data_IF_194225909289
#
_entry.id   IF_194225909289
#
_cell.length_a   1.000
_cell.length_b   1.000
_cell.length_c   1.000
_cell.angle_alpha   90.00
_cell.angle_beta   90.00
_cell.angle_gamma   90.00
#
_symmetry.space_group_name_H-M   'P 1'
#
loop_
_entity.id
_entity.type
_entity.pdbx_description
1 polymer ?
#
# COMPACT_ATOMS: atom_id res chain seq x y z
N UNK A 1 18.23 -15.39 -18.01
CA UNK A 1 18.75 -14.05 -17.72
C UNK A 1 19.98 -14.38 -18.56
N UNK A 2 20.66 -15.17 -19.20
CA UNK A 2 21.78 -15.38 -19.55
C UNK A 2 22.06 -14.14 -21.54
N UNK A 3 21.05 -13.99 -22.18
CA UNK A 3 21.34 -13.27 -23.10
C UNK A 3 22.11 -11.72 -22.66
N UNK A 4 22.32 -11.68 -22.19
CA UNK A 4 22.44 -9.96 -21.45
C UNK A 4 23.83 -10.09 -21.29
N UNK A 5 24.64 -11.27 -20.39
CA UNK A 5 25.91 -11.93 -20.26
C UNK A 5 27.38 -12.05 -20.99
N UNK A 6 26.48 -12.35 -22.80
CA UNK A 6 27.10 -12.47 -23.68
C UNK A 6 27.19 -11.75 -24.41
N UNK A 7 27.06 -10.55 -24.11
CA UNK A 7 27.20 -9.25 -24.61
C UNK A 7 28.18 -8.69 -24.73
N UNK A 8 29.63 -8.88 -23.84
CA UNK A 8 30.33 -8.05 -23.11
C UNK A 8 31.51 -8.94 -23.60
N UNK A 9 31.77 -10.23 -24.21
CA UNK A 9 33.39 -10.92 -23.83
C UNK A 9 34.18 -10.28 -24.92
N UNK A 10 35.57 -10.24 -24.92
CA UNK A 10 36.53 -9.27 -25.31
C UNK A 10 37.30 -10.00 -26.41
N UNK A 11 37.30 -9.32 -27.75
CA UNK A 11 38.28 -9.72 -28.79
C UNK A 11 39.51 -10.39 -28.64
N UNK A 12 39.49 -11.58 -29.10
CA UNK A 12 40.98 -12.35 -29.20
C UNK A 12 40.33 -13.55 -30.60
N UNK A 13 41.44 -13.15 -31.74
CA UNK A 13 42.16 -14.11 -32.37
C UNK A 13 41.08 -14.41 -33.70
N UNK A 14 41.79 -13.64 -35.04
CA UNK A 14 41.40 -14.55 -36.32
C UNK A 14 40.55 -13.93 -37.29
N UNK A 15 41.32 -12.99 -38.54
CA UNK A 15 41.72 -11.78 -39.36
C UNK A 15 40.49 -12.68 -40.74
N UNK A 16 39.71 -13.71 -40.92
CA UNK A 16 38.84 -14.58 -41.27
C UNK A 16 37.88 -14.62 -41.33
N UNK A 17 37.43 -14.51 -39.96
CA UNK A 17 35.70 -14.23 -39.44
C UNK A 17 35.07 -12.96 -39.04
N UNK A 18 36.04 -11.80 -38.80
CA UNK A 18 35.94 -10.30 -38.84
C UNK A 18 34.37 -9.98 -38.95
N UNK A 19 34.14 -10.15 -40.45
CA UNK A 19 32.98 -9.51 -40.68
C UNK A 19 31.95 -9.84 -40.17
N UNK A 20 32.13 -11.53 -39.72
CA UNK A 20 30.82 -12.23 -39.23
C UNK A 20 30.69 -11.76 -37.75
N UNK A 21 31.86 -11.81 -37.61
CA UNK A 21 31.54 -11.07 -35.88
C UNK A 21 31.16 -9.90 -35.25
N UNK A 22 31.32 -9.22 -36.13
CA UNK A 22 31.30 -7.55 -36.09
C UNK A 22 29.92 -7.26 -36.68
N UNK A 23 29.38 -8.09 -37.37
CA UNK A 23 28.14 -8.42 -38.00
C UNK A 23 26.98 -8.90 -36.21
N UNK A 24 27.58 -9.19 -35.99
CA UNK A 24 26.89 -10.83 -34.62
C UNK A 24 26.67 -9.63 -33.62
N UNK A 25 28.19 -9.08 -32.79
CA UNK A 25 28.39 -7.83 -31.76
C UNK A 25 27.40 -6.88 -32.08
N UNK A 26 27.13 -6.37 -33.29
CA UNK A 26 25.69 -5.12 -33.35
C UNK A 26 24.45 -5.70 -33.01
N UNK A 27 24.19 -6.92 -33.29
CA UNK A 27 22.99 -7.62 -33.56
C UNK A 27 23.02 -7.82 -31.68
N UNK A 28 24.16 -8.28 -30.76
CA UNK A 28 23.79 -8.24 -29.55
C UNK A 28 23.78 -7.09 -29.09
N UNK A 29 24.35 -5.80 -29.57
CA UNK A 29 23.84 -4.67 -28.92
C UNK A 29 22.91 -4.15 -29.20
N UNK A 30 21.96 -4.20 -30.52
CA UNK A 30 20.76 -3.72 -30.59
C UNK A 30 19.69 -4.42 -29.92
N UNK A 31 19.48 -5.76 -29.67
CA UNK A 31 19.22 -7.10 -28.71
C UNK A 31 19.05 -6.41 -27.30
N UNK A 32 20.32 -5.99 -27.06
CA UNK A 32 20.61 -5.45 -25.57
C UNK A 32 19.79 -4.40 -24.84
N UNK A 33 19.64 -3.68 -26.07
CA UNK A 33 19.05 -1.72 -26.49
C UNK A 33 17.65 -2.19 -26.46
N UNK A 34 17.15 -2.85 -27.25
CA UNK A 34 15.91 -3.27 -27.35
C UNK A 34 15.11 -4.43 -25.93
N UNK A 35 16.01 -5.05 -24.98
CA UNK A 35 15.56 -5.57 -23.84
C UNK A 35 15.35 -4.79 -23.17
N UNK A 36 16.51 -3.44 -22.99
CA UNK A 36 16.39 -2.24 -21.80
C UNK A 36 15.05 -1.38 -22.05
N UNK A 37 14.99 -1.47 -23.26
CA UNK A 37 13.74 -0.79 -23.40
C UNK A 37 12.44 -1.04 -23.37
N UNK A 38 12.38 -2.36 -23.89
CA UNK A 38 11.00 -3.05 -23.22
C UNK A 38 10.84 -3.66 -22.07
N UNK A 39 12.18 -3.52 -21.21
CA UNK A 39 11.93 -3.51 -19.60
C UNK A 39 11.02 -2.13 -18.87
N UNK A 40 12.25 -1.18 -19.81
CA UNK A 40 11.87 0.22 -18.75
C UNK A 40 10.29 0.44 -19.18
N UNK A 41 9.50 0.16 -20.09
CA UNK A 41 8.19 0.33 -20.91
C UNK A 41 7.36 -0.65 -20.08
N UNK A 42 7.55 -2.02 -19.64
CA UNK A 42 6.91 -2.75 -18.97
C UNK A 42 6.48 -2.27 -18.02
N UNK A 43 7.95 -1.84 -17.25
CA UNK A 43 8.07 -2.01 -15.67
C UNK A 43 7.54 -0.12 -15.69
N UNK A 44 7.23 0.64 -16.44
CA UNK A 44 6.70 1.85 -16.43
C UNK A 44 5.03 1.67 -16.08
N UNK A 45 4.57 1.10 -17.13
CA UNK A 45 3.26 0.47 -16.90
C UNK A 45 2.56 -0.03 -16.02
N UNK A 46 3.87 -1.14 -15.31
CA UNK A 46 3.25 -1.91 -14.32
C UNK A 46 3.97 -1.90 -13.03
N UNK A 47 4.38 -0.36 -12.67
CA UNK A 47 5.63 0.00 -11.73
C UNK A 47 5.17 -0.49 -10.36
N UNK A 48 3.87 -1.41 -9.58
CA UNK A 48 3.68 -1.93 -8.53
C UNK A 48 4.43 -3.11 -8.18
N UNK A 49 3.61 -4.10 -9.65
CA UNK A 49 3.44 -5.43 -9.80
C UNK A 49 4.91 -5.65 -10.61
N UNK A 50 5.70 -4.80 -11.24
CA UNK A 50 6.64 -5.09 -11.96
C UNK A 50 7.80 -5.07 -10.87
N UNK A 51 8.49 -3.91 -10.04
CA UNK A 51 8.73 -3.87 -9.26
C UNK A 51 9.43 -4.53 -8.30
N UNK A 52 8.12 -5.08 -7.57
CA UNK A 52 7.88 -6.43 -6.78
C UNK A 52 8.65 -7.52 -6.98
N UNK A 53 8.21 -7.73 -8.16
CA UNK A 53 9.14 -9.32 -8.91
C UNK A 53 10.36 -8.93 -9.28
N UNK A 54 10.90 -7.37 -9.73
CA UNK A 54 12.16 -7.27 -10.36
C UNK A 54 13.68 -6.59 -9.86
N UNK A 55 12.80 -6.18 -8.36
CA UNK A 55 13.91 -5.59 -7.22
C UNK A 55 15.22 -6.29 -7.19
N UNK A 56 14.73 -7.90 -7.11
CA UNK A 56 16.02 -8.41 -6.62
C UNK A 56 17.26 -8.65 -7.84
N UNK A 57 16.95 -8.06 -8.89
CA UNK A 57 17.96 -8.11 -9.93
C UNK A 57 19.04 -7.13 -9.73
N UNK A 58 18.53 -5.76 -8.62
CA UNK A 58 19.64 -4.82 -8.04
C UNK A 58 20.69 -5.38 -7.32
N UNK A 59 20.17 -6.53 -6.99
CA UNK A 59 21.36 -7.45 -5.76
C UNK A 59 21.54 -8.46 -6.08
N UNK A 60 21.43 -8.44 -7.59
CA UNK A 60 22.30 -10.03 -8.43
C UNK A 60 23.70 -10.37 -8.18
N UNK A 61 24.15 -11.46 -8.16
CA UNK A 61 25.69 -11.87 -7.91
C UNK A 61 26.39 -11.32 -9.13
N UNK A 62 25.55 -11.55 -9.98
CA UNK A 62 26.41 -10.86 -11.13
C UNK A 62 26.29 -9.35 -11.77
N UNK A 63 27.64 -8.78 -11.82
CA UNK A 63 27.34 -7.51 -12.23
C UNK A 63 26.69 -6.92 -13.09
N UNK A 64 26.90 -7.72 -14.24
CA UNK A 64 26.10 -7.48 -15.44
C UNK A 64 24.78 -7.03 -15.28
N UNK A 65 24.21 -7.63 -15.40
CA UNK A 65 22.80 -7.95 -14.44
C UNK A 65 22.40 -6.70 -13.60
N UNK A 66 23.00 -6.29 -12.71
CA UNK A 66 22.78 -5.29 -11.84
C UNK A 66 23.23 -3.80 -12.57
N UNK A 67 23.97 -4.01 -13.19
CA UNK A 67 24.26 -2.90 -13.71
C UNK A 67 23.04 -2.73 -14.89
N UNK A 68 22.62 -3.48 -15.63
CA UNK A 68 21.29 -3.59 -16.72
C UNK A 68 20.84 -3.21 -16.25
N UNK A 69 19.95 -3.88 -14.64
CA UNK A 69 18.63 -3.14 -14.08
C UNK A 69 19.01 -1.59 -13.87
N UNK A 70 20.01 -1.35 -12.66
CA UNK A 70 20.24 0.18 -12.65
C UNK A 70 20.15 1.00 -14.32
N UNK A 71 20.13 0.59 -15.35
CA UNK A 71 19.96 1.55 -16.61
C UNK A 71 18.72 1.40 -16.69
N UNK A 72 17.84 0.05 -16.90
CA UNK A 72 16.36 0.17 -16.59
C UNK A 72 15.74 1.00 -15.98
N UNK A 73 16.14 1.23 -14.63
CA UNK A 73 15.62 1.94 -13.36
C UNK A 73 15.90 2.83 -13.78
N UNK A 74 17.20 3.65 -13.75
CA UNK A 74 17.23 4.99 -14.47
C UNK A 74 16.72 5.92 -15.71
N UNK A 75 16.30 4.91 -16.53
CA UNK A 75 15.34 5.29 -17.50
C UNK A 75 13.77 5.46 -17.14
N UNK A 76 13.15 4.35 -16.68
CA UNK A 76 12.09 4.46 -15.63
C UNK A 76 11.94 5.85 -15.17
N UNK A 77 12.87 6.40 -13.84
CA UNK A 77 13.31 7.65 -13.45
C UNK A 77 13.16 8.98 -14.18
N UNK A 78 14.18 8.81 -15.46
CA UNK A 78 14.06 9.78 -16.67
C UNK A 78 12.61 9.79 -17.11
N UNK A 79 11.84 9.01 -17.45
CA UNK A 79 10.65 9.37 -17.71
C UNK A 79 9.61 10.16 -16.96
N UNK A 80 9.88 10.58 -15.74
CA UNK A 80 8.89 11.10 -14.92
C UNK A 80 7.67 10.27 -14.11
N UNK A 81 8.36 8.96 -13.96
CA UNK A 81 7.41 7.37 -13.05
C UNK A 81 7.41 8.37 -11.64
N UNK A 82 5.99 8.85 -11.32
CA UNK A 82 6.29 9.21 -10.06
C UNK A 82 5.95 8.21 -9.25
N UNK A 83 7.11 7.70 -8.23
CA UNK A 83 7.17 6.56 -7.68
C UNK A 83 5.93 6.54 -5.78
N UNK A 84 5.71 7.90 -5.75
CA UNK A 84 4.67 8.38 -4.88
C UNK A 84 3.68 7.24 -4.71
N UNK A 85 2.67 6.83 -5.26
CA UNK A 85 2.04 5.75 -5.25
C UNK A 85 2.60 4.60 -4.54
N UNK A 86 3.54 4.02 -5.02
CA UNK A 86 4.18 3.13 -3.94
C UNK A 86 4.37 3.06 -2.75
N UNK A 87 4.36 4.45 -2.24
CA UNK A 87 5.07 5.07 -0.68
C UNK A 87 3.62 5.11 -0.29
N UNK A 88 2.32 5.27 -0.75
CA UNK A 88 1.09 5.14 -0.23
C UNK A 88 0.68 4.29 -0.23
N UNK A 89 1.31 3.54 -1.03
CA UNK A 89 0.51 2.12 -1.13
C UNK A 89 0.63 1.09 0.16
N UNK A 90 2.00 1.52 0.29
CA UNK A 90 3.19 0.71 1.64
C UNK A 90 2.56 1.20 2.96
N UNK A 91 2.16 2.62 2.85
CA UNK A 91 1.38 3.27 3.91
C UNK A 91 -0.35 2.58 4.14
N UNK A 92 -0.57 2.73 3.43
CA UNK A 92 -1.92 2.16 3.56
C UNK A 92 -2.35 0.57 3.50
N UNK A 93 -1.54 0.00 2.98
CA UNK A 93 -1.57 -1.55 3.73
C UNK A 93 -0.86 -1.75 4.99
N UNK A 94 -0.17 -0.97 5.87
CA UNK A 94 0.12 -1.15 7.03
C UNK A 94 -1.10 -0.75 8.12
N UNK A 95 -1.94 0.82 7.70
CA UNK A 95 -2.76 0.86 8.38
C UNK A 95 -4.18 -0.52 7.97
N UNK A 96 -4.39 -1.02 6.98
CA UNK A 96 -5.74 -2.23 6.65
C UNK A 96 -5.18 -3.10 7.63
N UNK A 97 -4.06 -3.35 8.54
CA UNK A 97 -4.18 -4.01 9.47
C UNK A 97 -4.87 -3.69 10.90
N UNK A 98 -4.64 -2.43 11.40
CA UNK A 98 -4.81 -1.69 12.56
C UNK A 98 -6.48 -1.43 12.11
N UNK A 99 -6.84 -0.99 11.16
CA UNK A 99 -8.25 -0.59 10.87
C UNK A 99 -8.94 -2.74 11.12
N UNK A 100 -8.46 -3.27 10.64
CA UNK A 100 -9.13 -4.68 10.69
C UNK A 100 -9.08 -4.60 12.12
N UNK A 101 -8.00 -4.63 12.98
CA UNK A 101 -8.06 -4.55 14.38
C UNK A 101 -9.23 -3.81 15.34
N UNK A 102 -9.42 -2.60 15.08
CA UNK A 102 -10.35 -1.62 15.21
C UNK A 102 -11.61 -2.29 15.04
N UNK A 103 -11.87 -2.92 13.73
CA UNK A 103 -13.13 -3.03 13.54
C UNK A 103 -14.01 -4.45 13.95
N UNK A 104 -12.76 -5.38 14.45
CA UNK A 104 -12.74 -6.59 14.82
C UNK A 104 -13.78 -6.86 16.08
N UNK A 105 -14.52 -7.77 15.48
CA UNK A 105 -15.94 -8.45 16.02
C UNK A 105 -15.41 -9.87 16.97
N UNK A 106 -15.84 -9.87 18.14
CA UNK A 106 -16.42 -11.07 19.03
C UNK A 106 -17.48 -12.26 18.53
N UNK A 107 -16.96 -12.59 19.53
CA UNK A 107 -17.96 -14.18 18.44
C UNK A 107 -20.07 -13.56 19.23
N UNK A 108 -19.40 -12.85 20.54
CA UNK A 108 -20.79 -12.00 20.60
C UNK A 108 -21.51 -10.71 20.09
N UNK A 109 -20.52 -10.70 19.00
CA UNK A 109 -20.78 -9.40 18.03
C UNK A 109 -20.43 -7.81 18.33
N UNK A 110 -19.55 -8.44 20.04
CA UNK A 110 -18.79 -7.13 20.50
C UNK A 110 -17.48 -6.22 19.76
N UNK A 111 -17.35 -5.02 20.48
CA UNK A 111 -16.16 -4.92 19.82
C UNK A 111 -14.89 -4.15 20.65
N UNK A 112 -14.60 -5.21 20.68
CA UNK A 112 -13.48 -4.86 22.17
C UNK A 112 -12.67 -4.04 21.97
N UNK A 113 -12.01 -3.77 21.21
CA UNK A 113 -11.29 -2.90 20.61
C UNK A 113 -12.04 -0.58 20.72
N UNK A 114 -12.50 -1.11 20.02
CA UNK A 114 -13.39 0.52 20.17
C UNK A 114 -14.20 -0.02 21.39
N UNK A 115 -14.91 -0.71 21.79
CA UNK A 115 -14.96 -0.42 23.64
C UNK A 115 -14.02 -0.19 24.46
N UNK A 116 -12.79 -0.92 24.08
CA UNK A 116 -11.94 -0.43 25.45
C UNK A 116 -11.29 1.15 25.06
N UNK A 117 -10.93 1.69 23.81
CA UNK A 117 -10.92 3.05 23.03
C UNK A 117 -11.75 3.87 24.21
N UNK A 118 -12.96 3.38 23.84
CA UNK A 118 -13.78 4.50 24.44
C UNK A 118 -13.84 4.41 25.64
N UNK A 119 -13.30 3.71 26.52
CA UNK A 119 -12.94 3.85 28.16
C UNK A 119 -11.49 4.78 28.46
N UNK A 120 -10.81 4.25 27.67
CA UNK A 120 -9.15 4.96 28.03
C UNK A 120 -9.25 6.40 27.46
N UNK A 121 -10.06 6.59 26.30
CA UNK A 121 -9.59 8.06 25.46
C UNK A 121 -9.83 8.96 26.89
N UNK A 122 -9.15 10.15 26.66
CA UNK A 122 -9.55 11.27 27.81
C UNK A 122 -10.91 11.95 26.60
N UNK A 123 -11.70 12.48 28.08
CA UNK A 123 -13.38 13.41 27.08
C UNK A 123 -12.58 14.33 26.49
N UNK A 124 -11.33 15.04 26.59
CA UNK A 124 -11.13 16.01 25.46
C UNK A 124 -11.05 15.69 23.94
N UNK A 125 -10.90 14.43 24.03
CA UNK A 125 -10.54 13.86 22.61
C UNK A 125 -11.69 12.81 21.71
N UNK A 126 -12.68 12.89 22.38
CA UNK A 126 -13.82 12.24 22.47
C UNK A 126 -14.58 12.53 21.24
N UNK A 127 -14.50 13.78 20.65
CA UNK A 127 -15.16 14.47 19.44
C UNK A 127 -14.06 13.61 18.52
N UNK A 128 -13.26 13.83 18.42
CA UNK A 128 -12.22 13.32 17.09
C UNK A 128 -12.39 11.73 17.38
N UNK A 129 -12.53 10.79 18.83
CA UNK A 129 -12.73 9.77 18.50
C UNK A 129 -13.92 9.21 17.85
N UNK A 130 -14.74 10.55 18.51
CA UNK A 130 -16.01 9.90 17.50
C UNK A 130 -16.41 9.92 16.11
N UNK A 131 -15.69 10.98 15.11
CA UNK A 131 -15.58 11.01 13.65
C UNK A 131 -14.58 9.87 13.48
N UNK A 132 -13.23 9.81 13.94
CA UNK A 132 -12.34 8.19 13.54
C UNK A 132 -13.58 7.53 13.66
N UNK A 133 -13.95 7.38 14.93
CA UNK A 133 -14.63 5.65 14.35
C UNK A 133 -16.24 5.81 13.91
N UNK A 134 -17.00 6.34 13.51
CA UNK A 134 -17.88 6.54 12.60
C UNK A 134 -17.86 6.39 11.28
N UNK A 135 -16.67 7.28 11.18
CA UNK A 135 -16.03 6.90 9.69
C UNK A 135 -15.38 5.87 8.98
N UNK A 136 -14.84 5.30 10.21
CA UNK A 136 -13.86 3.73 10.11
C UNK A 136 -15.07 2.71 9.44
N UNK A 137 -16.07 2.66 10.81
CA UNK A 137 -16.72 1.76 10.78
C UNK A 137 -17.75 1.66 9.84
N UNK A 138 -18.24 2.89 8.97
CA UNK A 138 -18.69 3.06 8.04
C UNK A 138 -18.48 2.91 6.56
N UNK A 139 -16.62 2.84 6.53
CA UNK A 139 -16.37 2.85 5.68
C UNK A 139 -16.09 0.86 5.08
N UNK A 140 -16.17 0.40 6.61
CA UNK A 140 -16.20 -1.32 5.85
C UNK A 140 -17.55 -1.91 6.57
N UNK A 141 -18.47 -0.62 6.03
CA UNK A 141 -19.92 -1.20 6.56
C UNK A 141 -20.52 -1.97 7.72
N UNK A 142 -19.68 -1.49 8.72
CA UNK A 142 -19.90 -2.16 10.31
C UNK A 142 -20.65 -0.55 11.32
N UNK A 143 -21.50 0.36 11.10
CA UNK A 143 -21.40 1.40 10.99
C UNK A 143 -22.66 1.34 11.96
N UNK A 144 -23.39 -0.49 11.40
CA UNK A 144 -24.52 -0.35 12.65
C UNK A 144 -24.30 -1.28 13.69
N UNK A 145 -23.12 -2.16 13.73
CA UNK A 145 -22.14 -2.77 15.22
C UNK A 145 -22.04 -1.59 15.83
N UNK A 146 -21.45 -0.91 15.28
CA UNK A 146 -20.56 0.49 16.29
C UNK A 146 -21.95 0.91 16.89
N UNK A 147 -22.88 1.33 16.57
CA UNK A 147 -24.17 2.07 17.34
C UNK A 147 -25.24 1.36 18.02
N UNK A 148 -25.02 0.01 17.51
CA UNK A 148 -25.43 -0.96 18.64
C UNK A 148 -24.63 -1.06 20.02
N UNK A 149 -23.71 -1.31 19.53
CA UNK A 149 -22.28 -1.54 21.08
C UNK A 149 -22.55 -0.56 21.79
N UNK A 150 -22.37 0.86 21.42
CA UNK A 150 -22.38 2.41 21.85
C UNK A 150 -23.64 2.53 22.25
N UNK A 151 -24.69 2.32 21.98
CA UNK A 151 -26.17 2.94 22.02
C UNK A 151 -26.19 2.17 23.46
N UNK A 152 -26.27 0.54 23.31
CA UNK A 152 -26.42 -0.63 24.05
C UNK A 152 -25.98 0.01 25.85
N UNK A 153 -24.62 0.10 25.79
CA UNK A 153 -23.57 0.56 26.78
C UNK A 153 -24.22 2.09 27.30
N UNK A 154 -24.40 2.99 26.60
CA UNK A 154 -25.34 4.08 27.24
C UNK A 154 -26.69 3.69 27.86
N UNK A 155 -27.00 2.89 26.89
CA UNK A 155 -29.02 2.53 28.01
C UNK A 155 -28.72 1.67 28.97
N UNK A 156 -27.44 0.97 29.21
CA UNK A 156 -27.32 0.05 30.86
C UNK A 156 -26.60 0.42 31.84
N UNK A 157 -26.08 1.98 31.14
CA UNK A 157 -25.47 2.73 32.12
C UNK A 157 -26.01 4.09 32.65
N UNK A 158 -27.53 3.83 32.19
CA UNK A 158 -28.27 5.39 32.61
C UNK A 158 -28.94 4.81 33.63
N UNK A 159 -29.30 5.98 34.61
CA UNK A 159 -30.04 5.11 35.85
C UNK A 159 -31.82 5.58 35.48
N UNK A 160 -32.08 6.48 34.35
CA UNK A 160 -33.21 6.45 33.98
C UNK A 160 -33.34 6.82 32.68
N UNK A 161 -34.45 6.77 31.93
CA UNK A 161 -35.01 6.99 30.28
C UNK A 161 -34.97 9.01 30.37
N UNK A 162 -35.33 9.66 31.60
CA UNK A 162 -35.05 10.98 31.20
C UNK A 162 -33.58 11.49 31.37
N UNK A 163 -32.32 10.67 31.25
CA UNK A 163 -30.92 10.98 30.98
C UNK A 163 -30.05 10.81 29.92
N UNK A 164 -30.96 9.69 29.47
CA UNK A 164 -30.59 8.62 28.19
C UNK A 164 -30.28 9.88 27.29
N UNK A 165 -28.83 9.88 26.81
CA UNK A 165 -28.05 10.57 25.92
C UNK A 165 -28.71 12.36 25.59
N UNK A 166 -28.48 12.45 27.25
CA UNK A 166 -28.76 14.09 27.36
C UNK A 166 -27.54 14.16 28.09
N UNK A 167 -26.44 13.52 27.68
CA UNK A 167 -25.16 14.02 28.56
C UNK A 167 -24.37 14.44 27.26
N UNK A 168 -22.71 15.07 27.55
CA UNK A 168 -21.82 14.83 27.13
C UNK A 168 -21.19 13.38 26.94
N UNK A 169 -21.76 12.45 26.66
CA UNK A 169 -21.10 10.82 26.66
C UNK A 169 -20.26 10.49 24.84
N UNK A 170 -19.29 9.73 24.91
CA UNK A 170 -18.86 9.86 23.94
C UNK A 170 -20.16 9.06 22.64
N UNK A 171 -21.36 8.55 23.40
CA UNK A 171 -22.60 7.68 22.66
C UNK A 171 -23.69 8.75 21.84
N UNK A 172 -23.33 10.01 23.18
CA UNK A 172 -24.08 10.98 22.22
C UNK A 172 -23.17 11.73 21.24
N UNK A 173 -21.97 11.66 21.58
CA UNK A 173 -21.41 12.39 20.47
C UNK A 173 -21.20 11.59 18.79
N UNK A 174 -20.92 10.52 19.32
CA UNK A 174 -21.29 9.15 18.07
C UNK A 174 -22.67 9.45 17.04
N UNK A 175 -23.61 9.76 17.91
CA UNK A 175 -25.07 10.10 17.74
C UNK A 175 -25.09 11.31 17.18
N UNK A 176 -24.43 12.39 17.94
CA UNK A 176 -24.42 13.89 16.95
C UNK A 176 -23.59 14.05 15.35
N UNK A 177 -23.02 12.65 15.08
CA UNK A 177 -21.54 13.27 14.48
C UNK A 177 -22.75 12.65 13.40
N UNK A 178 -23.02 11.63 13.51
CA UNK A 178 -23.73 10.74 12.72
C UNK A 178 -24.80 11.39 11.87
N UNK A 179 -25.98 12.47 12.33
CA UNK A 179 -26.68 13.40 11.75
C UNK A 179 -26.03 14.25 11.51
N UNK A 180 -24.80 14.92 11.63
CA UNK A 180 -24.13 16.15 10.91
C UNK A 180 -23.82 15.57 9.40
N UNK A 181 -22.77 14.19 9.20
CA UNK A 181 -23.08 13.83 8.26
C UNK A 181 -23.87 13.38 6.80
N UNK A 182 -25.35 12.93 7.89
CA UNK A 182 -26.51 12.58 6.71
C UNK A 182 -26.55 13.50 6.42
N UNK A 183 -26.30 14.99 6.54
CA UNK A 183 -27.58 15.88 5.99
C UNK A 183 -26.29 16.54 4.94
#
# INVERSE_FOLDING_TARGET
MNLLNDCSEVDDDGQQTAGRKRGMSRRLASLRHCTVLAMSNLLNANVDSGLMHSIGLGYHKDLQTRATFMEVLTKILQQGTEFDTLAETVLADRFERLVELVTMMGDQGELPIAMALANVVPCSQWDELARVLVTLFDSRHLLYQLLWNMFSKEVELADSMQTLFRGNSLASKIMTFCFKVQV
#
